data_IF_816267310400
#
_entry.id   IF_816267310400
#
_cell.length_a   1.000
_cell.length_b   1.000
_cell.length_c   1.000
_cell.angle_alpha   90.00
_cell.angle_beta   90.00
_cell.angle_gamma   90.00
#
_symmetry.space_group_name_H-M   'P 1'
#
loop_
_entity.id
_entity.type
_entity.pdbx_description
1 polymer ?
#
# COMPACT_ATOMS: atom_id res chain seq x y z
N UNK A 1 33.15 -62.39 2.11
CA UNK A 1 32.34 -61.70 3.12
C UNK A 1 31.89 -60.54 2.60
N UNK A 2 30.35 -60.67 1.68
CA UNK A 2 29.95 -59.30 0.84
C UNK A 2 29.33 -58.06 2.07
N UNK A 3 29.38 -57.17 2.12
CA UNK A 3 29.27 -56.59 3.26
C UNK A 3 27.98 -55.58 2.01
N UNK A 4 26.85 -55.71 2.24
CA UNK A 4 25.66 -55.09 1.69
C UNK A 4 25.72 -53.44 2.26
N UNK A 5 25.62 -52.66 1.32
CA UNK A 5 25.98 -51.17 1.32
C UNK A 5 24.88 -50.34 0.57
N UNK A 6 23.89 -50.62 1.62
CA UNK A 6 22.62 -50.14 1.33
C UNK A 6 22.07 -48.67 1.42
N UNK A 7 21.95 -48.13 0.81
CA UNK A 7 22.40 -46.08 0.76
C UNK A 7 20.78 -45.62 0.58
N UNK A 8 20.33 -45.78 1.59
CA UNK A 8 18.98 -45.23 2.05
C UNK A 8 18.88 -43.93 0.96
N UNK A 9 17.67 -43.71 -0.12
CA UNK A 9 17.52 -42.70 -0.61
C UNK A 9 16.84 -41.64 0.19
N UNK A 10 17.69 -40.02 0.23
CA UNK A 10 17.18 -39.25 0.93
C UNK A 10 16.21 -38.56 0.50
N UNK A 11 14.74 -38.03 1.13
CA UNK A 11 13.69 -37.67 0.48
C UNK A 11 13.81 -35.76 0.22
N UNK A 12 13.29 -35.81 -1.12
CA UNK A 12 14.08 -34.80 -1.65
C UNK A 12 13.48 -33.92 -1.20
N UNK A 13 14.12 -32.42 -0.87
CA UNK A 13 13.65 -31.18 -0.16
C UNK A 13 12.79 -30.00 -0.74
N UNK A 14 12.57 -29.40 -0.37
CA UNK A 14 11.67 -28.20 -1.03
C UNK A 14 12.08 -27.66 -1.92
N UNK A 15 13.45 -27.48 -1.63
CA UNK A 15 14.38 -26.46 -2.78
C UNK A 15 14.66 -27.68 -3.83
N UNK A 16 14.69 -28.99 -3.58
CA UNK A 16 15.00 -29.66 -4.58
C UNK A 16 14.16 -29.73 -5.67
N UNK A 17 12.59 -29.91 -5.01
CA UNK A 17 11.73 -29.72 -6.31
C UNK A 17 11.32 -28.66 -6.33
N UNK A 18 11.62 -27.27 -5.78
CA UNK A 18 11.83 -25.90 -6.60
C UNK A 18 12.95 -26.12 -8.21
N UNK A 19 13.88 -26.56 -7.41
CA UNK A 19 14.60 -26.36 -9.11
C UNK A 19 14.61 -27.10 -9.81
N UNK A 20 13.61 -28.68 -9.68
CA UNK A 20 13.22 -29.16 -10.63
C UNK A 20 11.88 -28.47 -11.59
N UNK A 21 11.28 -27.87 -10.90
CA UNK A 21 10.14 -27.21 -11.56
C UNK A 21 10.74 -25.69 -12.56
N UNK A 22 11.57 -25.08 -12.08
CA UNK A 22 12.71 -23.93 -12.60
C UNK A 22 13.75 -24.58 -13.82
N UNK A 23 14.17 -26.00 -13.73
CA UNK A 23 14.94 -26.32 -14.40
C UNK A 23 14.42 -26.72 -15.87
N UNK A 24 13.34 -27.11 -15.95
CA UNK A 24 12.46 -27.77 -17.28
C UNK A 24 11.67 -27.05 -18.17
N UNK A 25 11.49 -25.58 -17.59
CA UNK A 25 10.81 -24.66 -18.26
C UNK A 25 10.89 -24.31 -19.34
N UNK A 26 10.93 -24.63 -20.35
CA UNK A 26 10.59 -23.84 -21.99
C UNK A 26 10.13 -22.66 -21.22
N UNK A 27 10.42 -21.07 -21.53
CA UNK A 27 9.60 -20.22 -21.44
C UNK A 27 8.98 -20.01 -23.03
N UNK A 28 7.88 -20.20 -22.95
CA UNK A 28 6.98 -19.88 -24.06
C UNK A 28 6.21 -18.29 -23.76
N UNK A 29 6.91 -17.78 -25.25
CA UNK A 29 6.81 -15.94 -24.96
C UNK A 29 4.98 -15.99 -25.12
N UNK A 30 4.04 -15.41 -24.26
CA UNK A 30 3.04 -15.35 -24.93
C UNK A 30 2.94 -15.00 -26.27
N UNK A 31 2.13 -15.41 -27.32
CA UNK A 31 2.18 -14.78 -28.81
C UNK A 31 0.97 -13.29 -28.51
N UNK A 32 1.37 -12.76 -29.48
CA UNK A 32 0.87 -11.08 -29.69
C UNK A 32 -0.52 -11.11 -28.98
N UNK A 33 -0.88 -10.27 -28.31
CA UNK A 33 -2.33 -11.09 -27.75
C UNK A 33 -3.21 -10.20 -29.73
N UNK A 34 -3.88 -11.20 -29.84
CA UNK A 34 -4.94 -10.33 -30.93
C UNK A 34 -6.34 -10.49 -30.34
N UNK A 35 -6.92 -8.95 -30.71
CA UNK A 35 -8.36 -8.93 -30.51
C UNK A 35 -9.46 -9.77 -30.78
N UNK A 36 -10.29 -10.16 -30.25
CA UNK A 36 -10.92 -11.55 -30.52
C UNK A 36 -12.26 -10.35 -31.99
N UNK A 37 -11.90 -11.20 -33.10
CA UNK A 37 -12.95 -10.47 -33.81
C UNK A 37 -14.57 -10.68 -33.33
N UNK A 38 -15.59 -9.54 -32.89
CA UNK A 38 -16.69 -10.02 -32.37
C UNK A 38 -17.27 -11.07 -33.43
N UNK A 39 -17.30 -12.00 -33.46
CA UNK A 39 -18.34 -13.56 -34.05
C UNK A 39 -19.99 -12.68 -34.19
N UNK A 40 -19.90 -12.10 -35.26
CA UNK A 40 -21.13 -11.52 -36.02
C UNK A 40 -22.36 -12.76 -35.47
N UNK A 41 -23.31 -12.82 -34.61
CA UNK A 41 -24.29 -13.63 -34.24
C UNK A 41 -25.31 -13.44 -35.44
N UNK A 42 -24.94 -14.58 -36.17
CA UNK A 42 -25.67 -15.58 -36.84
C UNK A 42 -26.45 -16.41 -35.90
N UNK A 43 -27.80 -15.75 -35.92
CA UNK A 43 -28.83 -16.09 -34.80
C UNK A 43 -29.61 -17.54 -35.10
N UNK A 44 -28.69 -18.35 -34.94
CA UNK A 44 -29.01 -19.89 -34.54
C UNK A 44 -29.92 -20.48 -33.35
N UNK A 45 -31.08 -20.43 -33.39
CA UNK A 45 -32.12 -21.12 -32.22
C UNK A 45 -31.35 -22.36 -31.94
N UNK A 46 -31.00 -22.75 -30.21
CA UNK A 46 -30.55 -23.50 -29.86
C UNK A 46 -32.04 -25.07 -30.34
N UNK A 47 -31.90 -26.14 -30.90
CA UNK A 47 -32.37 -27.20 -31.06
C UNK A 47 -32.15 -27.75 -29.84
N UNK A 48 -33.32 -27.83 -28.82
CA UNK A 48 -33.09 -28.67 -27.53
C UNK A 48 -32.18 -30.17 -27.81
N UNK A 49 -31.16 -30.45 -27.30
CA UNK A 49 -30.44 -31.45 -26.80
C UNK A 49 -30.17 -31.78 -25.71
N UNK A 50 -30.71 -32.79 -24.58
CA UNK A 50 -30.82 -32.96 -23.76
C UNK A 50 -29.02 -33.65 -23.46
N UNK A 51 -28.46 -33.34 -22.38
CA UNK A 51 -27.14 -34.34 -21.61
C UNK A 51 -25.72 -32.93 -21.71
N UNK A 52 -25.92 -32.33 -21.10
CA UNK A 52 -24.20 -31.97 -20.57
C UNK A 52 -25.05 -31.03 -19.18
N UNK A 53 -24.50 -31.57 -18.04
CA UNK A 53 -24.44 -31.09 -16.74
C UNK A 53 -23.06 -30.28 -16.45
N UNK A 54 -23.18 -29.09 -17.11
CA UNK A 54 -22.40 -27.96 -16.64
C UNK A 54 -23.26 -26.59 -16.49
N UNK A 55 -23.07 -26.47 -15.17
CA UNK A 55 -23.86 -25.25 -15.09
C UNK A 55 -22.84 -24.14 -15.33
N UNK A 56 -23.41 -23.07 -15.75
CA UNK A 56 -22.64 -22.04 -16.42
C UNK A 56 -22.45 -21.04 -14.87
N UNK A 57 -21.01 -20.72 -14.95
CA UNK A 57 -20.30 -20.27 -13.98
C UNK A 57 -21.23 -18.82 -13.59
N UNK A 58 -21.76 -18.25 -14.79
CA UNK A 58 -22.20 -16.96 -14.52
C UNK A 58 -23.37 -16.99 -13.23
N UNK A 59 -23.89 -18.30 -12.87
CA UNK A 59 -24.91 -18.46 -11.87
C UNK A 59 -24.61 -18.62 -10.48
N UNK A 60 -23.41 -18.47 -10.55
CA UNK A 60 -22.64 -18.57 -8.84
C UNK A 60 -22.45 -17.18 -8.13
N UNK A 61 -22.26 -16.04 -9.26
CA UNK A 61 -22.83 -14.69 -8.59
C UNK A 61 -23.82 -13.85 -8.59
N UNK A 62 -25.05 -14.54 -9.06
CA UNK A 62 -25.99 -14.37 -9.01
C UNK A 62 -26.88 -14.58 -7.72
N UNK A 63 -26.32 -15.24 -6.90
CA UNK A 63 -27.11 -15.87 -5.57
C UNK A 63 -26.55 -14.57 -4.14
N UNK A 64 -25.83 -13.40 -4.40
CA UNK A 64 -25.25 -13.13 -3.47
C UNK A 64 -26.37 -11.72 -3.29
N UNK A 65 -27.44 -11.75 -2.81
CA UNK A 65 -28.85 -10.98 -2.59
C UNK A 65 -28.58 -10.23 -1.36
N UNK A 66 -27.67 -8.96 -1.35
CA UNK A 66 -27.91 -8.31 0.05
C UNK A 66 -28.45 -7.66 -0.07
N UNK A 67 -30.28 -8.40 0.93
CA UNK A 67 -31.19 -7.58 1.01
C UNK A 67 -31.39 -6.26 1.84
N UNK A 68 -30.96 -4.80 1.06
CA UNK A 68 -31.15 -3.64 1.28
C UNK A 68 -32.60 -3.30 1.61
N UNK A 69 -33.08 -2.91 2.85
CA UNK A 69 -34.86 -2.74 2.79
C UNK A 69 -34.70 -1.43 2.05
N UNK A 70 -36.11 -1.24 1.91
CA UNK A 70 -36.33 0.32 1.07
C UNK A 70 -36.99 1.40 1.68
N UNK A 71 -36.10 2.21 1.54
CA UNK A 71 -36.88 3.58 2.10
C UNK A 71 -37.10 4.41 0.83
N UNK A 72 -38.45 4.65 0.61
CA UNK A 72 -38.92 5.41 -0.53
C UNK A 72 -38.58 6.58 -1.11
N UNK A 73 -38.44 6.99 -2.01
CA UNK A 73 -37.74 8.40 -2.47
C UNK A 73 -37.27 8.46 -4.06
N UNK A 74 -38.05 8.37 -5.35
CA UNK A 74 -37.50 8.90 -6.12
C UNK A 74 -36.18 8.55 -6.83
N UNK A 75 -36.24 7.71 -7.52
CA UNK A 75 -35.36 7.10 -9.00
C UNK A 75 -35.76 6.77 -10.07
N UNK A 76 -35.70 8.56 -10.42
CA UNK A 76 -36.33 8.62 -12.03
C UNK A 76 -36.33 9.86 -12.36
N UNK A 77 -35.07 10.22 -13.23
CA UNK A 77 -34.59 11.54 -13.95
C UNK A 77 -33.26 11.12 -14.48
N UNK A 78 -33.35 10.68 -15.71
CA UNK A 78 -31.82 11.22 -16.97
C UNK A 78 -30.92 10.53 -16.68
N UNK A 79 -30.17 9.56 -16.89
CA UNK A 79 -29.12 8.68 -17.70
C UNK A 79 -28.61 9.74 -18.46
N UNK A 80 -27.70 11.33 -18.34
CA UNK A 80 -27.19 11.59 -19.66
C UNK A 80 -26.09 11.28 -19.51
N UNK A 81 -25.32 10.43 -20.53
CA UNK A 81 -24.58 9.82 -21.22
C UNK A 81 -22.99 10.89 -21.49
N UNK A 82 -22.48 11.31 -20.75
CA UNK A 82 -21.16 12.07 -21.15
C UNK A 82 -19.88 11.13 -21.72
N UNK A 83 -19.82 11.75 -22.99
CA UNK A 83 -18.57 10.92 -23.67
C UNK A 83 -17.22 10.82 -22.78
N UNK A 84 -17.12 9.90 -22.98
CA UNK A 84 -15.39 9.35 -22.65
C UNK A 84 -14.41 10.19 -23.61
N UNK A 85 -13.73 11.00 -22.87
CA UNK A 85 -12.49 11.50 -23.39
C UNK A 85 -11.52 10.11 -23.10
N UNK A 86 -10.98 10.23 -24.65
CA UNK A 86 -9.49 9.51 -24.54
C UNK A 86 -8.32 10.44 -24.75
N UNK A 87 -7.96 9.68 -23.44
CA UNK A 87 -6.49 10.23 -23.31
C UNK A 87 -5.49 9.99 -24.03
N UNK A 88 -5.06 10.32 -25.13
CA UNK A 88 -3.65 10.02 -26.21
C UNK A 88 -2.39 10.39 -25.06
N UNK A 89 -1.59 9.31 -24.94
CA UNK A 89 -0.29 9.13 -24.16
C UNK A 89 0.59 9.80 -25.90
N UNK A 90 1.15 10.92 -25.30
CA UNK A 90 2.38 11.20 -26.28
C UNK A 90 4.10 10.69 -25.37
N UNK A 91 4.26 9.87 -26.40
CA UNK A 91 5.78 9.55 -26.21
C UNK A 91 6.53 10.05 -26.81
N UNK A 92 7.54 11.02 -26.31
CA UNK A 92 8.34 11.99 -26.77
C UNK A 92 9.93 11.00 -27.50
N UNK A 93 9.83 11.76 -28.68
CA UNK A 93 11.44 11.10 -29.17
C UNK A 93 12.42 11.82 -29.16
N UNK A 94 13.69 10.60 -29.15
CA UNK A 94 14.89 11.14 -28.81
C UNK A 94 15.67 12.01 -30.01
N UNK A 95 15.84 13.28 -29.76
CA UNK A 95 16.74 13.53 -30.57
C UNK A 95 18.18 13.61 -30.87
N UNK A 96 19.36 12.87 -31.32
CA UNK A 96 20.54 12.56 -31.18
C UNK A 96 21.31 14.15 -31.89
N UNK A 97 21.03 14.90 -31.01
CA UNK A 97 22.42 15.62 -31.10
C UNK A 97 22.97 16.39 -30.32
N UNK A 98 23.91 16.38 -29.47
CA UNK A 98 24.40 17.37 -28.42
C UNK A 98 25.97 16.68 -28.24
N UNK A 99 26.41 15.80 -29.55
CA UNK A 99 28.05 15.17 -29.17
C UNK A 99 28.92 16.57 -29.47
N UNK A 100 29.30 17.68 -28.77
CA UNK A 100 31.21 17.89 -28.81
C UNK A 100 31.20 18.53 -27.91
N UNK A 101 32.18 18.51 -27.45
CA UNK A 101 33.17 19.39 -26.07
C UNK A 101 33.29 19.20 -25.01
N UNK A 102 33.72 17.56 -24.85
CA UNK A 102 34.36 17.41 -23.77
C UNK A 102 35.66 17.73 -23.98
N UNK A 103 36.79 18.10 -22.95
CA UNK A 103 38.00 18.87 -23.35
C UNK A 103 39.06 18.07 -22.41
N UNK A 104 39.89 17.83 -22.90
CA UNK A 104 41.29 17.66 -21.99
C UNK A 104 41.48 17.69 -20.54
N UNK A 105 41.97 16.46 -19.85
CA UNK A 105 43.16 16.55 -19.08
C UNK A 105 43.39 17.44 -17.93
N UNK A 106 43.52 17.31 -16.91
CA UNK A 106 44.49 17.03 -15.71
C UNK A 106 44.06 16.56 -14.56
N UNK A 107 44.89 15.56 -13.95
CA UNK A 107 45.87 15.47 -12.36
C UNK A 107 45.07 15.86 -11.35
N UNK A 108 44.96 14.70 -10.18
CA UNK A 108 45.46 14.90 -9.04
C UNK A 108 45.20 15.76 -8.17
N UNK A 109 44.60 15.76 -7.22
CA UNK A 109 45.48 15.83 -5.46
C UNK A 109 44.16 15.02 -4.82
N UNK A 110 44.96 14.31 -3.76
CA UNK A 110 44.62 13.60 -2.34
C UNK A 110 44.39 14.48 -1.70
N UNK A 111 43.55 14.20 -0.82
CA UNK A 111 43.36 15.78 0.48
C UNK A 111 42.46 14.86 1.66
N UNK A 112 43.43 14.20 2.60
CA UNK A 112 43.36 13.45 3.55
C UNK A 112 42.65 14.57 4.23
N UNK A 113 40.87 14.13 4.67
CA UNK A 113 40.32 15.19 5.86
C UNK A 113 39.64 14.19 7.31
N UNK A 114 40.28 14.85 8.15
CA UNK A 114 39.72 14.18 9.81
C UNK A 114 38.37 13.83 9.54
N UNK A 115 38.45 13.26 10.36
CA UNK A 115 36.70 12.43 10.04
C UNK A 115 35.83 13.31 11.35
N UNK A 116 35.03 14.09 10.05
CA UNK A 116 33.52 15.27 10.81
C UNK A 116 32.66 14.04 12.06
N UNK A 117 32.62 14.63 13.08
CA UNK A 117 31.70 14.65 14.16
C UNK A 117 30.63 13.67 12.66
N UNK A 118 29.68 12.60 12.98
CA UNK A 118 28.27 12.78 11.99
C UNK A 118 27.49 13.62 12.07
N UNK A 119 26.65 14.35 11.11
CA UNK A 119 25.87 15.02 11.09
C UNK A 119 24.81 14.64 12.09
N UNK A 120 24.67 15.77 13.53
CA UNK A 120 23.32 15.26 14.39
C UNK A 120 22.61 15.83 13.65
N UNK A 121 21.41 14.48 13.13
CA UNK A 121 20.14 14.89 12.65
C UNK A 121 19.10 15.47 13.72
N UNK A 122 18.79 16.41 13.82
CA UNK A 122 18.35 16.57 15.37
C UNK A 122 16.89 16.31 14.48
N UNK A 123 16.24 15.37 15.43
CA UNK A 123 14.73 15.08 15.37
C UNK A 123 14.18 16.07 15.86
N UNK A 124 12.74 15.95 14.96
CA UNK A 124 11.96 17.42 15.16
C UNK A 124 11.22 16.94 16.91
N UNK A 125 11.09 17.57 17.18
CA UNK A 125 10.43 17.60 18.46
C UNK A 125 9.00 18.43 18.38
N UNK A 126 7.97 17.61 18.72
CA UNK A 126 6.41 17.83 18.38
C UNK A 126 5.96 18.30 20.30
N UNK A 127 5.45 19.04 20.08
CA UNK A 127 4.63 19.53 21.64
C UNK A 127 3.03 19.42 21.40
N UNK A 128 2.77 18.35 22.23
CA UNK A 128 0.98 17.93 21.95
C UNK A 128 0.83 17.92 23.32
N UNK A 129 -0.64 17.72 23.39
CA UNK A 129 -1.64 17.71 24.42
C UNK A 129 -1.49 16.88 25.36
N UNK A 130 -1.67 16.88 27.02
CA UNK A 130 -2.26 15.12 27.53
C UNK A 130 -2.79 14.22 26.46
N UNK A 131 -4.20 14.77 26.19
CA UNK A 131 -4.90 13.47 25.37
C UNK A 131 -4.73 13.58 24.19
N UNK A 132 -3.76 14.00 23.48
CA UNK A 132 -2.65 13.51 22.25
C UNK A 132 -1.70 12.55 22.91
N UNK A 133 -1.10 13.28 23.78
CA UNK A 133 0.27 12.42 23.94
C UNK A 133 0.05 10.49 24.61
N UNK A 134 -1.44 10.17 24.85
CA UNK A 134 -1.83 9.50 25.71
C UNK A 134 -1.94 8.12 23.96
N UNK A 135 -2.35 8.60 23.25
CA UNK A 135 -2.69 8.23 21.35
C UNK A 135 -1.60 8.11 21.73
N UNK A 136 -0.27 8.74 21.11
CA UNK A 136 0.91 8.55 20.64
C UNK A 136 1.56 7.26 21.22
N UNK A 137 1.53 7.36 22.64
CA UNK A 137 2.28 6.31 23.40
C UNK A 137 1.83 5.17 23.21
N UNK A 138 0.58 4.61 22.65
CA UNK A 138 -0.18 3.62 22.26
C UNK A 138 0.19 3.05 20.37
N UNK A 139 0.85 4.55 19.56
CA UNK A 139 1.15 4.54 18.52
C UNK A 139 2.44 3.52 18.43
N UNK A 140 3.09 4.21 19.29
CA UNK A 140 5.17 3.94 19.15
C UNK A 140 5.17 3.71 20.40
N UNK A 141 5.94 2.74 20.53
CA UNK A 141 6.74 1.99 21.56
C UNK A 141 7.36 2.97 22.03
N UNK A 142 7.41 2.55 24.19
CA UNK A 142 8.47 3.65 24.39
C UNK A 142 8.49 3.02 25.85
N UNK A 143 9.35 2.77 26.01
CA UNK A 143 10.38 1.77 27.12
C UNK A 143 10.51 1.94 28.44
N UNK A 144 10.18 3.33 28.34
CA UNK A 144 10.48 4.29 29.94
C UNK A 144 8.67 3.86 30.10
N UNK A 145 7.81 3.51 29.78
CA UNK A 145 6.45 3.33 29.74
C UNK A 145 5.44 1.85 30.36
N UNK A 146 6.57 1.48 30.98
CA UNK A 146 6.82 -0.29 31.99
C UNK A 146 5.26 -0.54 32.87
N UNK A 147 4.95 0.82 33.14
CA UNK A 147 3.92 0.36 33.67
C UNK A 147 1.97 1.14 33.06
N UNK A 148 2.22 1.63 31.58
CA UNK A 148 1.31 1.79 31.23
C UNK A 148 0.63 0.94 30.03
N UNK A 149 -0.37 -0.60 30.83
CA UNK A 149 -0.59 -0.88 29.61
C UNK A 149 -1.28 -0.74 28.49
N UNK A 150 -0.97 -0.52 26.65
CA UNK A 150 -1.77 -0.17 26.13
C UNK A 150 -3.42 -0.17 25.53
N UNK A 151 -3.67 0.57 25.97
CA UNK A 151 -5.73 -0.09 25.33
C UNK A 151 -5.57 0.26 24.13
N UNK A 152 -6.83 0.35 23.53
CA UNK A 152 -7.56 0.93 22.82
C UNK A 152 -7.76 2.81 22.40
N UNK A 153 -7.57 2.85 21.30
CA UNK A 153 -7.85 4.42 21.04
C UNK A 153 -9.40 4.79 20.62
N UNK A 154 -9.84 5.30 21.13
CA UNK A 154 -11.29 6.16 20.09
C UNK A 154 -10.49 6.48 18.91
N UNK A 155 -11.24 6.54 17.64
CA UNK A 155 -10.71 7.61 16.27
C UNK A 155 -11.17 8.63 16.27
N UNK A 156 -11.94 8.90 17.50
CA UNK A 156 -11.72 10.20 17.56
C UNK A 156 -10.54 11.11 18.16
N UNK A 157 -10.36 10.77 19.08
CA UNK A 157 -8.79 10.65 19.98
C UNK A 157 -7.76 10.56 18.86
N UNK A 158 -7.78 9.63 18.28
CA UNK A 158 -6.81 9.68 17.07
C UNK A 158 -6.51 10.93 15.96
N UNK A 159 -7.67 10.83 15.35
CA UNK A 159 -8.14 12.60 14.64
C UNK A 159 -7.92 13.53 15.18
N UNK A 160 -8.15 13.59 16.69
CA UNK A 160 -7.25 15.00 17.16
C UNK A 160 -6.06 14.89 17.84
N UNK A 161 -5.38 13.56 17.58
CA UNK A 161 -3.94 13.96 17.69
C UNK A 161 -2.81 14.12 16.46
N UNK A 162 -3.59 13.47 15.32
CA UNK A 162 -2.92 13.53 13.86
C UNK A 162 -3.27 15.15 13.93
N UNK A 163 -4.38 15.79 14.07
CA UNK A 163 -4.44 17.16 13.45
C UNK A 163 -3.23 18.39 14.36
N UNK A 164 -3.49 17.88 16.19
CA UNK A 164 -2.68 18.11 16.87
C UNK A 164 -1.49 18.35 16.64
N UNK A 165 -0.73 17.34 15.71
CA UNK A 165 0.21 17.01 14.99
C UNK A 165 0.66 17.78 13.73
N UNK A 166 -0.33 18.61 12.83
CA UNK A 166 -0.08 19.49 12.02
C UNK A 166 -0.17 18.42 10.70
N UNK A 167 -1.34 17.80 10.71
CA UNK A 167 -1.88 16.75 9.94
C UNK A 167 -3.36 17.38 9.59
N UNK A 168 -3.70 17.73 8.41
CA UNK A 168 -4.85 18.08 7.69
C UNK A 168 -6.00 17.43 7.83
N UNK A 169 -6.67 16.50 8.17
CA UNK A 169 -7.70 15.30 8.16
C UNK A 169 -9.01 15.59 7.28
N UNK A 170 -8.85 14.95 6.10
CA UNK A 170 -9.87 15.03 4.80
C UNK A 170 -11.02 13.74 4.98
N UNK A 171 -11.83 13.49 5.53
CA UNK A 171 -12.72 12.20 5.11
C UNK A 171 -12.93 12.59 3.97
N UNK A 172 -12.22 11.26 3.39
CA UNK A 172 -13.35 10.96 1.83
C UNK A 172 -14.11 10.10 1.74
N UNK A 173 -14.44 9.16 0.72
CA UNK A 173 -15.39 8.13 0.50
C UNK A 173 -15.39 6.92 1.33
N UNK A 174 -16.74 6.78 2.45
CA UNK A 174 -16.77 5.71 3.10
C UNK A 174 -16.07 5.74 4.17
N UNK A 175 -15.18 4.87 4.71
CA UNK A 175 -14.51 5.01 6.15
C UNK A 175 -13.30 5.53 5.91
N UNK A 176 -12.39 6.29 4.24
CA UNK A 176 -11.57 6.60 4.05
C UNK A 176 -10.96 7.65 4.73
N UNK A 177 -10.07 8.18 5.43
CA UNK A 177 -9.30 9.22 6.01
C UNK A 177 -8.10 9.75 5.13
N UNK A 178 -8.20 10.58 4.62
CA UNK A 178 -6.50 11.14 4.25
C UNK A 178 -6.25 12.06 5.31
N UNK A 179 -4.52 12.18 5.24
CA UNK A 179 -4.00 12.84 6.46
C UNK A 179 -3.30 13.55 5.20
N UNK A 180 -2.92 14.71 5.52
CA UNK A 180 -1.68 16.16 4.54
C UNK A 180 -0.85 16.45 5.83
N UNK A 181 0.45 16.58 5.49
CA UNK A 181 1.07 17.32 6.41
C UNK A 181 1.28 18.58 6.14
N UNK A 182 0.51 19.76 6.82
CA UNK A 182 0.49 20.77 6.68
C UNK A 182 1.37 21.69 7.75
N UNK A 183 1.83 21.48 8.81
CA UNK A 183 2.66 21.77 10.01
C UNK A 183 4.43 22.05 9.30
N UNK A 184 4.85 23.45 9.54
CA UNK A 184 6.37 23.67 9.13
C UNK A 184 7.09 22.77 9.57
N UNK A 185 7.73 22.25 10.80
CA UNK A 185 8.21 21.22 11.41
C UNK A 185 7.89 19.47 10.79
N UNK A 186 6.71 19.82 10.70
CA UNK A 186 6.37 18.15 9.84
C UNK A 186 6.62 18.15 8.44
N UNK A 187 6.29 19.40 7.70
CA UNK A 187 6.64 19.38 6.10
C UNK A 187 8.30 19.49 6.17
N UNK A 188 8.68 19.94 7.03
CA UNK A 188 10.14 19.80 6.99
C UNK A 188 10.84 18.59 6.79
N UNK A 189 10.48 17.53 7.79
CA UNK A 189 11.07 16.09 8.46
C UNK A 189 10.14 14.89 8.03
N UNK A 190 9.21 15.42 6.10
CA UNK A 190 8.18 14.55 5.63
C UNK A 190 9.18 14.36 4.40
N UNK A 191 9.28 13.03 3.69
CA UNK A 191 9.35 12.42 2.61
C UNK A 191 8.07 12.06 1.82
N UNK A 192 7.18 12.28 2.08
CA UNK A 192 5.66 11.82 2.10
C UNK A 192 4.48 12.98 1.92
N UNK A 193 3.79 13.19 0.62
CA UNK A 193 2.85 13.99 1.11
C UNK A 193 1.83 14.11 2.05
N UNK A 194 1.29 12.70 1.66
CA UNK A 194 -0.03 12.11 2.48
C UNK A 194 -0.19 10.47 2.70
N UNK A 195 -0.92 10.39 3.75
CA UNK A 195 -1.33 9.23 4.48
C UNK A 195 -2.93 8.85 4.45
N UNK A 196 -3.12 7.63 3.89
CA UNK A 196 -4.91 7.22 4.04
C UNK A 196 -4.79 5.99 5.36
N UNK A 197 -5.69 6.40 5.98
CA UNK A 197 -6.22 5.82 7.46
C UNK A 197 -7.37 5.41 6.85
N UNK A 198 -8.18 3.96 7.16
CA UNK A 198 -9.65 3.48 7.14
C UNK A 198 -9.81 3.57 8.78
N UNK A 199 -11.13 4.51 9.10
CA UNK A 199 -12.24 4.08 9.98
C UNK A 199 -12.15 3.37 10.85
N UNK A 200 -12.39 2.76 11.69
CA UNK A 200 -12.28 1.22 12.42
C UNK A 200 -14.30 1.13 12.34
N UNK A 201 -14.53 0.09 11.90
CA UNK A 201 -16.09 0.07 11.93
C UNK A 201 -16.43 -1.46 12.43
N UNK A 202 -17.46 -1.95 13.29
CA UNK A 202 -18.28 -0.86 13.72
C UNK A 202 -18.41 -0.20 14.49
N UNK A 203 -17.40 -0.27 15.66
CA UNK A 203 -17.10 -0.33 17.47
C UNK A 203 -16.47 1.39 17.20
N UNK A 204 -15.69 1.96 16.18
CA UNK A 204 -15.16 3.10 16.03
C UNK A 204 -13.96 3.29 16.98
N UNK A 205 -13.26 1.93 17.24
CA UNK A 205 -12.06 2.39 17.93
C UNK A 205 -10.85 1.37 17.68
N UNK A 206 -9.67 1.91 17.43
CA UNK A 206 -8.23 1.69 16.74
C UNK A 206 -7.95 0.40 17.67
N UNK A 207 -8.12 -1.09 17.83
CA UNK A 207 -7.34 -1.76 18.50
C UNK A 207 -5.92 -2.01 18.49
N UNK A 208 -5.41 -2.24 19.77
CA UNK A 208 -3.98 -1.71 20.12
C UNK A 208 -3.02 -2.27 18.56
N UNK A 209 -3.33 -3.74 18.45
CA UNK A 209 -2.30 -3.87 17.08
C UNK A 209 -2.70 -3.22 16.14
N UNK A 210 -3.57 -2.75 15.65
CA UNK A 210 -3.90 -1.91 14.76
C UNK A 210 -3.08 -0.33 14.60
N UNK A 211 -3.35 0.21 16.16
CA UNK A 211 -2.66 1.21 16.20
C UNK A 211 -1.06 0.94 16.12
N UNK A 212 -0.52 0.19 16.72
CA UNK A 212 1.07 0.48 16.74
C UNK A 212 1.07 -0.17 15.19
N UNK A 213 0.53 -0.99 13.95
CA UNK A 213 0.67 -0.77 12.90
C UNK A 213 0.64 0.59 11.85
N UNK A 214 -0.43 1.71 12.48
CA UNK A 214 -0.54 2.68 12.43
C UNK A 214 0.64 3.26 12.32
N UNK A 215 1.39 3.62 13.43
CA UNK A 215 2.60 4.05 14.07
C UNK A 215 3.95 3.44 13.06
N UNK A 216 4.10 2.50 13.14
CA UNK A 216 4.99 1.44 12.11
C UNK A 216 4.99 2.53 10.85
N UNK A 217 3.45 2.77 10.29
CA UNK A 217 3.41 3.02 8.80
C UNK A 217 3.68 4.85 9.27
N UNK A 218 3.92 5.15 10.08
CA UNK A 218 3.66 6.95 10.20
C UNK A 218 5.06 7.40 10.04
N UNK A 219 5.69 6.24 10.99
CA UNK A 219 7.63 6.10 11.04
C UNK A 219 8.24 6.12 9.74
N UNK A 220 7.83 5.09 8.57
CA UNK A 220 8.16 4.74 7.57
C UNK A 220 8.01 5.69 6.51
N UNK A 221 6.77 6.58 7.03
CA UNK A 221 6.64 7.09 5.85
C UNK A 221 7.29 9.07 6.12
N UNK A 222 7.17 9.09 7.57
CA UNK A 222 7.52 10.54 8.00
C UNK A 222 8.69 10.81 8.99
N UNK A 223 8.91 9.50 9.15
CA UNK A 223 10.36 9.72 10.10
C UNK A 223 9.63 9.50 11.60
N UNK A 224 8.92 9.77 12.20
CA UNK A 224 7.93 9.46 13.44
C UNK A 224 8.35 8.64 14.20
N UNK A 225 9.03 8.94 15.95
CA UNK A 225 8.98 8.31 17.12
C UNK A 225 8.57 8.40 18.27
N UNK A 226 8.54 7.65 18.68
CA UNK A 226 8.20 8.11 20.28
C UNK A 226 9.51 9.39 21.21
N UNK A 227 10.24 9.69 20.77
CA UNK A 227 11.52 10.46 21.00
C UNK A 227 11.30 12.18 20.37
N UNK A 228 9.69 12.28 19.27
CA UNK A 228 9.86 12.97 18.50
C UNK A 228 8.86 14.06 19.57
N UNK A 229 7.91 13.34 20.47
CA UNK A 229 6.49 14.04 21.18
C UNK A 229 6.97 14.33 22.65
N UNK A 230 6.85 15.50 22.89
CA UNK A 230 6.99 15.52 23.88
C UNK A 230 5.41 16.59 24.57
N UNK A 231 5.29 16.05 25.95
CA UNK A 231 4.27 16.71 26.57
C UNK A 231 4.05 17.95 27.09
N UNK A 232 2.80 19.07 26.33
CA UNK A 232 2.92 20.23 26.61
C UNK A 232 2.19 20.29 28.29
N UNK A 233 3.16 21.04 28.89
CA UNK A 233 2.81 21.22 30.31
C UNK A 233 1.50 22.60 30.66
#
# INVERSE_FOLDING_TARGET
>A
MQLDTAVKARNPTVYDRLKQLFSNRQLARTPVWVEPVPAETARQQPAANANNTAAPIDTAFGQLSISSTPTEGKAAILREASEAKQKVKTRGVADPSKATAAENTEKQQQQENEPEPPPTVTKPVFHLPKRAMRVMRVLFHHPSAHNQQPGDVDWKDFLHTMVAMGFVAKKMYGSAWNFTPSGETLTACCSRQCIIFHEPHPVGKLDFMVARRVGRRLNRAYGLDAECFVELK
#
